data_IF_062260654334
#
_entry.id   IF_062260654334
#
_cell.length_a   1.000
_cell.length_b   1.000
_cell.length_c   1.000
_cell.angle_alpha   90.00
_cell.angle_beta   90.00
_cell.angle_gamma   90.00
#
_symmetry.space_group_name_H-M   'P 1'
#
loop_
_entity.id
_entity.type
_entity.pdbx_description
1 polymer ?
#
# COMPACT_ATOMS: atom_id res chain seq x y z
N UNK A 1 -33.74 -8.27 -10.07
CA UNK A 1 -32.25 -7.06 -9.60
C UNK A 1 -32.92 -6.22 -8.74
N UNK A 2 -33.86 -6.04 -7.52
CA UNK A 2 -34.01 -5.44 -6.61
C UNK A 2 -33.21 -4.32 -6.08
N UNK A 3 -32.07 -4.76 -5.67
CA UNK A 3 -30.84 -4.15 -5.17
C UNK A 3 -30.24 -2.80 -6.32
N UNK A 4 -29.93 -3.47 -7.52
CA UNK A 4 -29.25 -2.37 -8.36
C UNK A 4 -29.93 -1.12 -8.57
N UNK A 5 -31.85 -1.85 -8.79
CA UNK A 5 -32.17 -0.12 -9.07
C UNK A 5 -32.53 0.67 -8.19
N UNK A 6 -32.48 -0.20 -6.66
CA UNK A 6 -31.88 1.07 -5.43
C UNK A 6 -30.99 1.79 -5.66
N UNK A 7 -29.80 1.07 -5.97
CA UNK A 7 -28.30 1.82 -5.65
C UNK A 7 -28.23 2.97 -7.24
N UNK A 8 -28.74 2.51 -8.07
CA UNK A 8 -28.48 3.55 -9.08
C UNK A 8 -29.73 5.47 -8.89
N UNK A 9 -30.64 5.39 -7.46
CA UNK A 9 -31.09 6.77 -7.75
C UNK A 9 -30.11 7.21 -6.63
N UNK A 10 -29.25 7.14 -6.18
CA UNK A 10 -28.13 7.91 -5.50
C UNK A 10 -27.22 7.79 -6.24
N UNK A 11 -26.26 8.81 -5.98
CA UNK A 11 -24.65 8.75 -5.88
C UNK A 11 -23.53 8.16 -4.90
N UNK A 12 -22.68 7.98 -5.51
CA UNK A 12 -21.75 8.00 -4.20
C UNK A 12 -21.67 8.39 -3.18
N UNK A 13 -21.24 9.53 -2.79
CA UNK A 13 -21.38 10.36 -1.78
C UNK A 13 -23.11 10.31 -1.04
N UNK A 14 -23.79 10.42 -1.53
CA UNK A 14 -25.48 9.89 -0.58
C UNK A 14 -25.50 8.63 0.32
N UNK A 15 -24.99 7.55 -0.95
CA UNK A 15 -25.01 6.46 0.04
C UNK A 15 -23.66 5.94 0.61
N UNK A 16 -22.79 6.89 0.92
CA UNK A 16 -21.84 7.18 1.89
C UNK A 16 -22.04 7.78 3.07
N UNK A 17 -22.93 8.69 2.66
CA UNK A 17 -23.61 9.59 4.17
C UNK A 17 -24.52 8.79 4.43
N UNK A 18 -25.22 8.11 3.71
CA UNK A 18 -26.62 7.18 4.33
C UNK A 18 -25.87 5.76 4.88
N UNK A 19 -24.89 5.13 4.53
CA UNK A 19 -24.35 4.05 5.14
C UNK A 19 -23.46 4.70 6.54
N UNK A 20 -22.65 5.60 6.39
CA UNK A 20 -22.30 6.14 7.82
C UNK A 20 -23.21 5.93 9.36
N UNK A 21 -24.65 6.09 9.10
CA UNK A 21 -25.49 6.19 10.21
C UNK A 21 -26.15 5.33 10.33
N UNK A 22 -25.51 4.01 9.41
CA UNK A 22 -26.34 2.64 9.47
C UNK A 22 -25.19 1.48 10.10
N UNK A 23 -25.69 0.76 11.10
CA UNK A 23 -24.75 -0.44 11.78
C UNK A 23 -24.63 -1.71 10.71
N UNK A 24 -24.26 -1.37 9.49
CA UNK A 24 -24.41 -2.13 8.01
C UNK A 24 -22.23 -2.07 7.71
N UNK A 25 -21.91 -3.04 7.62
CA UNK A 25 -20.79 -3.26 6.85
C UNK A 25 -20.80 -3.06 5.77
N UNK A 26 -20.81 -2.00 5.13
CA UNK A 26 -20.16 -1.32 4.29
C UNK A 26 -19.22 -0.57 3.99
N UNK A 27 -18.48 0.11 3.01
CA UNK A 27 -17.11 0.36 2.92
C UNK A 27 -17.05 0.85 1.47
N UNK A 28 -16.89 2.23 1.16
CA UNK A 28 -16.50 2.87 -0.27
C UNK A 28 -15.44 2.00 -0.81
N UNK A 29 -15.71 1.58 -2.47
CA UNK A 29 -14.57 1.34 -3.14
C UNK A 29 -13.61 2.80 -3.62
N UNK A 30 -12.54 2.61 -3.04
CA UNK A 30 -11.73 3.45 -3.47
C UNK A 30 -10.47 3.18 -4.54
N UNK A 31 -10.44 4.40 -5.29
CA UNK A 31 -9.67 4.33 -6.40
C UNK A 31 -7.75 3.80 -5.47
N UNK A 32 -7.12 3.76 -6.21
CA UNK A 32 -5.68 3.77 -5.82
C UNK A 32 -4.71 5.23 -5.04
N UNK A 33 -5.24 6.21 -5.81
CA UNK A 33 -4.82 7.13 -5.74
C UNK A 33 -5.78 7.90 -4.38
N UNK A 34 -7.09 7.64 -3.64
CA UNK A 34 -7.38 7.65 -2.72
C UNK A 34 -7.47 6.97 -1.86
N UNK A 35 -6.89 5.75 -2.24
CA UNK A 35 -6.38 4.63 -1.18
C UNK A 35 -5.29 5.02 -0.22
N UNK A 36 -4.14 5.46 -1.04
CA UNK A 36 -2.69 5.89 -0.62
C UNK A 36 -2.90 7.21 0.30
N UNK A 37 -4.16 8.02 0.17
CA UNK A 37 -4.41 9.25 0.84
C UNK A 37 -5.19 8.92 2.58
N UNK A 38 -6.17 7.56 2.38
CA UNK A 38 -6.64 7.13 3.51
C UNK A 38 -6.37 7.41 4.72
N UNK A 39 -7.12 7.64 5.64
CA UNK A 39 -6.85 7.97 7.20
C UNK A 39 -5.99 7.13 7.49
N UNK A 40 -6.49 6.08 7.49
CA UNK A 40 -6.40 4.17 8.09
C UNK A 40 -4.71 4.15 7.27
N UNK A 41 -4.17 4.38 6.20
CA UNK A 41 -3.22 4.06 4.93
C UNK A 41 -1.80 4.68 5.87
N UNK A 42 -2.71 6.32 6.16
CA UNK A 42 -1.96 7.09 6.64
C UNK A 42 -1.41 6.56 8.30
N UNK A 43 -2.18 6.80 9.22
CA UNK A 43 -1.83 6.37 10.73
C UNK A 43 -1.16 4.75 10.68
N UNK A 44 -1.21 4.14 9.84
CA UNK A 44 -0.32 3.15 10.01
C UNK A 44 0.73 2.82 9.16
N UNK A 45 1.35 4.29 8.63
CA UNK A 45 2.23 4.55 7.69
C UNK A 45 2.83 3.37 6.85
N UNK A 46 1.62 3.24 5.83
CA UNK A 46 1.74 1.96 4.62
C UNK A 46 1.98 2.45 3.24
N UNK A 47 2.33 3.61 3.04
CA UNK A 47 3.64 4.38 2.27
C UNK A 47 4.59 4.62 2.46
N UNK A 48 5.55 4.15 2.22
CA UNK A 48 6.93 4.40 2.70
C UNK A 48 7.95 4.56 1.44
N UNK A 49 9.07 5.57 1.86
CA UNK A 49 9.85 5.44 0.93
C UNK A 49 10.91 4.79 1.24
N UNK A 50 11.41 4.16 -0.24
CA UNK A 50 12.22 3.09 0.30
C UNK A 50 13.72 3.46 -1.00
N UNK A 51 14.66 3.59 -0.18
CA UNK A 51 15.89 4.53 -0.53
C UNK A 51 15.84 3.73 -2.05
N UNK A 52 16.91 4.44 -3.28
CA UNK A 52 17.24 3.88 -4.64
C UNK A 52 18.35 4.67 -4.60
N UNK A 53 18.85 4.54 -5.76
CA UNK A 53 20.01 4.97 -6.38
C UNK A 53 20.48 6.70 -5.95
N UNK A 54 21.39 7.40 -5.73
CA UNK A 54 21.63 8.69 -5.46
C UNK A 54 20.85 9.44 -4.71
N UNK A 55 20.54 9.02 -3.76
CA UNK A 55 20.04 9.65 -2.46
C UNK A 55 18.67 10.24 -2.89
N UNK A 56 18.13 9.24 -3.91
CA UNK A 56 16.25 8.84 -4.34
C UNK A 56 15.82 8.26 -3.33
N UNK A 57 14.36 8.40 -3.28
CA UNK A 57 13.27 7.56 -2.71
C UNK A 57 12.17 7.16 -3.95
N UNK A 58 11.58 5.90 -3.78
CA UNK A 58 10.86 5.51 -4.49
C UNK A 58 9.67 5.17 -3.21
N UNK A 59 8.31 5.82 -3.38
CA UNK A 59 6.91 4.68 -2.79
C UNK A 59 6.44 3.79 -2.98
N UNK A 60 6.54 2.64 -1.85
CA UNK A 60 6.18 1.29 -1.95
C UNK A 60 5.21 1.27 -0.93
N UNK A 61 3.95 0.19 -1.13
CA UNK A 61 3.68 -0.32 -0.19
C UNK A 61 4.64 -1.16 0.98
N UNK A 62 4.34 -0.27 2.45
CA UNK A 62 5.32 -1.29 3.77
C UNK A 62 4.38 -2.58 4.09
N UNK A 63 5.05 -2.74 5.02
CA UNK A 63 5.04 -4.13 5.83
C UNK A 63 3.40 -3.44 6.84
N UNK A 64 2.45 -4.79 6.51
CA UNK A 64 0.95 -4.52 6.97
C UNK A 64 1.46 -5.36 8.38
N UNK A 65 1.95 -5.13 8.45
CA UNK A 65 2.22 -6.01 10.11
C UNK A 65 3.03 -5.51 10.53
N UNK A 66 2.68 -4.77 11.85
CA UNK A 66 3.45 -3.95 12.88
C UNK A 66 4.11 -4.45 13.91
N UNK A 67 5.35 -4.87 14.02
CA UNK A 67 5.72 -5.28 15.51
C UNK A 67 5.74 -4.58 16.29
N UNK A 68 5.56 -4.52 17.74
CA UNK A 68 6.14 -3.70 18.93
C UNK A 68 7.45 -3.88 19.36
N UNK A 69 8.28 -4.97 19.11
CA UNK A 69 9.45 -4.95 19.70
C UNK A 69 10.25 -4.71 18.46
N UNK A 70 10.22 -4.52 17.04
CA UNK A 70 11.23 -4.68 16.01
C UNK A 70 10.71 -3.44 15.10
N UNK A 71 11.74 -2.50 14.58
CA UNK A 71 11.39 -1.67 13.30
C UNK A 71 11.42 -1.98 11.76
N UNK A 72 10.65 -1.59 11.07
CA UNK A 72 10.53 -2.54 9.90
C UNK A 72 11.89 -1.40 8.94
N UNK A 73 12.86 -1.78 8.42
CA UNK A 73 13.37 -1.48 8.10
C UNK A 73 13.44 -1.53 5.91
N UNK A 74 13.30 -0.30 5.49
CA UNK A 74 13.12 -0.58 4.03
C UNK A 74 14.76 -0.49 3.31
N UNK A 75 15.43 -1.26 3.06
CA UNK A 75 17.03 -1.25 2.67
C UNK A 75 17.19 -1.18 1.33
N UNK A 76 16.21 -1.78 0.91
CA UNK A 76 16.61 -2.12 -1.05
C UNK A 76 14.78 -2.19 -1.84
N UNK A 77 15.37 -1.20 -2.87
CA UNK A 77 14.89 -1.20 -3.79
C UNK A 77 14.62 -2.25 -4.67
N UNK A 78 13.56 -2.77 -5.59
CA UNK A 78 14.07 -3.63 -6.72
C UNK A 78 15.17 -3.43 -7.97
N UNK A 79 15.77 -4.50 -8.41
CA UNK A 79 17.07 -4.14 -8.71
C UNK A 79 16.77 -5.12 -10.27
N UNK A 80 17.93 -4.48 -11.07
CA UNK A 80 18.20 -5.33 -12.90
C UNK A 80 18.01 -6.84 -12.61
N UNK A 81 17.97 -7.87 -13.58
CA UNK A 81 18.54 -9.11 -13.04
C UNK A 81 19.87 -9.10 -13.59
N UNK A 82 20.38 -9.53 -12.09
CA UNK A 82 21.52 -10.38 -12.49
C UNK A 82 22.53 -9.51 -11.49
N UNK A 83 21.85 -8.05 -11.24
CA UNK A 83 22.61 -7.07 -10.25
C UNK A 83 23.70 -7.01 -9.53
N UNK A 84 23.20 -8.55 -8.72
CA UNK A 84 24.27 -8.64 -7.57
C UNK A 84 25.03 -10.12 -7.82
N UNK A 85 24.70 -10.96 -9.19
CA UNK A 85 25.46 -11.82 -9.22
C UNK A 85 26.93 -12.32 -9.43
N UNK A 86 27.84 -11.15 -9.53
CA UNK A 86 29.46 -11.12 -9.74
C UNK A 86 29.62 -11.21 -8.26
N UNK A 87 28.52 -9.63 -7.31
CA UNK A 87 29.29 -9.69 -5.73
C UNK A 87 29.34 -11.44 -5.41
N UNK A 88 28.04 -11.83 -5.53
CA UNK A 88 27.95 -13.00 -4.81
C UNK A 88 28.63 -14.33 -5.16
N UNK A 89 29.05 -14.32 -6.46
CA UNK A 89 29.69 -15.19 -6.74
C UNK A 89 31.18 -14.89 -6.67
N UNK A 90 31.91 -13.96 -5.77
CA UNK A 90 33.17 -13.51 -5.77
C UNK A 90 32.72 -13.73 -4.18
N UNK A 91 31.97 -13.39 -3.50
CA UNK A 91 31.66 -13.73 -1.83
C UNK A 91 31.88 -15.34 -1.51
N UNK A 92 31.51 -15.88 -2.45
CA UNK A 92 31.82 -17.69 -2.23
C UNK A 92 32.73 -18.54 -3.24
N UNK A 93 33.77 -16.78 -3.43
CA UNK A 93 35.02 -17.68 -4.27
C UNK A 93 35.28 -18.29 -4.95
N UNK A 94 34.55 -17.54 -6.34
CA UNK A 94 34.94 -17.72 -7.75
C UNK A 94 35.44 -17.05 -7.98
N UNK A 95 35.85 -17.37 -9.06
CA UNK A 95 37.45 -16.60 -9.80
C UNK A 95 37.16 -16.12 -11.02
#
# INVERSE_FOLDING_TARGET
>A
MQISNIFKQKNYDEWCATFSAADACVEPVLTFAETVLHPQLKAREMVVDVPAESDSCKKQIGNPIKFSLSETKYRHIGVLLGEHSKEILLEIGFT
#
